data_IF_415164923845
#
_entry.id   IF_415164923845
#
_cell.length_a   1.000
_cell.length_b   1.000
_cell.length_c   1.000
_cell.angle_alpha   90.00
_cell.angle_beta   90.00
_cell.angle_gamma   90.00
#
_symmetry.space_group_name_H-M   'P 1'
#
loop_
_entity.id
_entity.type
_entity.pdbx_description
1 polymer ?
#
# COMPACT_ATOMS: atom_id res chain seq x y z
N UNK A 1 -21.99 -38.29 2.85
CA UNK A 1 -20.88 -38.42 2.97
C UNK A 1 -19.64 -37.66 3.97
N UNK A 2 -19.88 -38.11 5.46
CA UNK A 2 -18.93 -37.82 5.86
C UNK A 2 -17.55 -37.60 5.63
N UNK A 3 -17.10 -35.87 5.02
CA UNK A 3 -15.94 -35.91 4.32
C UNK A 3 -14.85 -36.61 5.57
N UNK A 4 -13.86 -37.34 5.70
CA UNK A 4 -12.52 -37.44 6.37
C UNK A 4 -12.56 -35.99 6.75
N UNK A 5 -11.94 -36.60 8.41
CA UNK A 5 -11.38 -35.14 9.07
C UNK A 5 -10.17 -34.38 8.53
N UNK A 6 -9.26 -36.04 8.20
CA UNK A 6 -7.84 -35.30 7.77
C UNK A 6 -8.01 -34.42 6.93
N UNK A 7 -9.12 -34.64 5.77
CA UNK A 7 -8.93 -33.86 4.59
C UNK A 7 -9.94 -32.88 4.55
N UNK A 8 -10.19 -32.08 5.51
CA UNK A 8 -10.74 -31.07 6.07
C UNK A 8 -9.57 -30.35 6.55
N UNK A 9 -9.16 -30.98 7.73
CA UNK A 9 -7.83 -30.32 8.25
C UNK A 9 -6.61 -29.78 7.28
N UNK A 10 -6.45 -30.43 6.29
CA UNK A 10 -5.80 -30.55 5.52
C UNK A 10 -5.80 -29.18 4.27
N UNK A 11 -7.32 -29.53 4.03
CA UNK A 11 -7.87 -28.18 2.96
C UNK A 11 -8.03 -26.32 4.30
N UNK A 12 -8.08 -26.60 5.18
CA UNK A 12 -8.10 -25.48 6.32
C UNK A 12 -6.70 -24.36 6.16
N UNK A 13 -5.49 -25.93 6.48
CA UNK A 13 -4.35 -25.60 6.53
C UNK A 13 -3.69 -24.80 5.23
N UNK A 14 -4.17 -25.67 3.98
CA UNK A 14 -3.70 -25.09 2.49
C UNK A 14 -4.59 -23.88 2.45
N UNK A 15 -5.80 -22.88 2.84
CA UNK A 15 -6.47 -21.82 3.14
C UNK A 15 -5.52 -20.95 3.76
N UNK A 16 -5.34 -21.38 5.20
CA UNK A 16 -4.45 -20.76 5.73
C UNK A 16 -2.71 -20.18 5.25
N UNK A 17 -2.27 -21.00 4.86
CA UNK A 17 -1.22 -20.84 3.72
C UNK A 17 -1.28 -20.18 2.58
N UNK A 18 -2.29 -20.21 1.64
CA UNK A 18 -2.67 -19.14 0.67
C UNK A 18 -2.89 -17.84 1.49
N UNK A 19 -3.54 -17.42 2.11
CA UNK A 19 -3.74 -16.52 2.67
C UNK A 19 -2.90 -15.62 3.62
N UNK A 20 -1.82 -16.49 4.14
CA UNK A 20 -0.14 -16.01 4.89
C UNK A 20 0.16 -15.55 3.30
N UNK A 21 0.50 -16.45 2.25
CA UNK A 21 1.04 -16.16 0.96
C UNK A 21 0.79 -15.31 0.19
N UNK A 22 -0.19 -14.45 0.14
CA UNK A 22 -1.13 -13.22 -0.13
C UNK A 22 -0.79 -12.24 0.83
N UNK A 23 -0.68 -12.45 2.04
CA UNK A 23 -0.31 -11.28 2.76
C UNK A 23 1.17 -11.66 2.82
N UNK A 24 1.65 -12.03 2.56
CA UNK A 24 3.35 -12.09 2.42
C UNK A 24 3.73 -11.76 0.90
N UNK A 25 3.00 -11.49 0.08
CA UNK A 25 2.83 -10.77 -1.10
C UNK A 25 2.41 -9.86 -1.29
N UNK A 26 1.76 -9.12 0.10
CA UNK A 26 1.69 -8.04 0.19
C UNK A 26 2.23 -6.96 1.17
N UNK A 27 3.67 -7.45 0.83
CA UNK A 27 4.95 -7.18 2.11
C UNK A 27 4.99 -5.35 1.32
N UNK A 28 6.00 -4.73 2.17
CA UNK A 28 6.32 -3.39 2.17
C UNK A 28 6.45 -2.63 0.63
N UNK A 29 6.78 -3.41 -0.39
CA UNK A 29 6.90 -3.60 -1.48
C UNK A 29 5.52 -3.15 -2.73
N UNK A 30 4.54 -3.41 -1.68
CA UNK A 30 3.14 -1.66 -1.98
C UNK A 30 3.20 -0.84 -1.74
N UNK A 31 4.18 -0.14 -0.72
CA UNK A 31 4.40 1.02 -0.76
C UNK A 31 5.34 1.81 -1.28
N UNK A 32 6.48 1.24 -1.46
CA UNK A 32 7.53 2.07 -2.28
C UNK A 32 6.38 2.24 -3.67
N UNK A 33 5.85 0.91 -4.58
CA UNK A 33 5.00 0.62 -5.45
C UNK A 33 3.76 2.26 -5.74
N UNK A 34 3.29 2.29 -4.32
CA UNK A 34 2.54 3.69 -4.47
C UNK A 34 2.98 4.65 -4.36
N UNK A 35 4.43 4.86 -3.48
CA UNK A 35 4.77 6.11 -3.36
C UNK A 35 5.49 6.58 -5.09
N UNK A 36 5.91 5.43 -5.43
CA UNK A 36 6.63 5.66 -6.70
C UNK A 36 5.13 6.27 -7.71
N UNK A 37 4.03 5.09 -7.95
CA UNK A 37 2.88 5.96 -8.25
C UNK A 37 2.77 7.55 -8.30
N UNK A 38 2.46 7.83 -7.07
CA UNK A 38 2.06 8.99 -6.34
C UNK A 38 3.03 9.92 -6.89
N UNK A 39 4.75 9.86 -6.77
CA UNK A 39 5.73 10.83 -8.17
C UNK A 39 5.21 11.32 -8.98
N UNK A 40 5.07 9.90 -9.75
CA UNK A 40 4.31 10.46 -11.29
C UNK A 40 3.24 10.96 -11.41
N UNK A 41 2.00 10.87 -10.84
CA UNK A 41 1.01 11.73 -10.19
C UNK A 41 1.20 13.73 -10.19
N UNK A 42 2.33 13.61 -9.04
CA UNK A 42 2.72 15.34 -9.04
C UNK A 42 3.41 15.43 -10.23
N UNK A 43 4.22 14.62 -10.79
CA UNK A 43 4.99 15.57 -12.03
C UNK A 43 3.85 15.54 -13.11
N UNK A 44 2.90 14.87 -13.29
CA UNK A 44 2.14 15.00 -13.98
C UNK A 44 0.83 16.14 -13.85
N UNK A 45 1.12 16.31 -12.65
CA UNK A 45 0.08 17.50 -12.49
C UNK A 45 0.82 18.81 -12.15
N UNK A 46 1.96 18.46 -12.21
CA UNK A 46 3.01 19.50 -12.02
C UNK A 46 2.73 20.38 -13.63
N UNK A 47 3.16 19.66 -14.51
CA UNK A 47 2.57 19.82 -16.02
C UNK A 47 1.42 19.81 -16.11
N UNK A 48 0.67 19.55 -15.64
CA UNK A 48 -1.14 20.47 -16.21
C UNK A 48 -1.37 21.65 -15.42
N UNK A 49 0.06 22.17 -14.61
CA UNK A 49 -0.40 23.11 -14.19
C UNK A 49 0.53 24.17 -14.84
N UNK A 50 1.95 23.60 -15.23
CA UNK A 50 2.68 24.25 -16.31
C UNK A 50 1.57 24.87 -17.52
N UNK A 51 1.11 23.95 -18.06
CA UNK A 51 0.12 24.24 -18.90
C UNK A 51 -1.57 25.30 -18.53
N UNK A 52 -1.21 25.23 -17.53
CA UNK A 52 -2.11 26.53 -16.80
C UNK A 52 -3.92 26.18 -16.77
N UNK A 53 -4.09 24.76 -16.22
CA UNK A 53 -4.80 24.12 -15.65
C UNK A 53 -4.70 24.56 -14.07
N UNK A 54 -5.49 25.38 -13.49
CA UNK A 54 -6.05 26.44 -12.45
C UNK A 54 -5.91 25.17 -11.29
N UNK A 55 -7.36 24.05 -11.72
CA UNK A 55 -7.63 22.88 -11.17
C UNK A 55 -6.43 21.83 -10.48
N UNK A 56 -4.96 22.03 -11.18
CA UNK A 56 -4.35 20.98 -10.87
C UNK A 56 -3.55 21.69 -9.57
N UNK A 57 -3.65 22.90 -8.97
CA UNK A 57 -2.85 23.16 -8.24
C UNK A 57 -3.73 22.70 -6.85
N UNK A 58 -4.62 22.59 -6.98
CA UNK A 58 -5.68 21.64 -5.60
C UNK A 58 -5.48 20.14 -5.60
N UNK A 59 -5.32 19.33 -6.52
CA UNK A 59 -4.80 18.24 -7.01
C UNK A 59 -3.03 17.55 -6.17
N UNK A 60 -2.58 19.06 -6.82
CA UNK A 60 -0.85 18.96 -6.55
C UNK A 60 -1.01 18.84 -4.85
N UNK A 61 -1.70 19.96 -3.96
CA UNK A 61 -1.49 20.17 -2.85
C UNK A 61 -2.00 18.62 -2.29
N UNK A 62 -3.58 18.02 -2.68
CA UNK A 62 -3.21 17.07 -1.94
C UNK A 62 -3.06 15.23 -2.15
N UNK A 63 -1.94 15.38 -3.20
CA UNK A 63 -1.21 14.17 -3.60
C UNK A 63 0.13 14.22 -3.13
N UNK A 64 0.62 15.77 -2.57
CA UNK A 64 1.76 15.85 -1.36
C UNK A 64 1.79 15.83 -0.21
N UNK A 65 -0.11 16.21 0.67
CA UNK A 65 -0.74 15.75 1.37
C UNK A 65 -0.98 14.16 1.97
N UNK A 66 -0.94 13.78 0.83
CA UNK A 66 -1.13 12.44 0.88
C UNK A 66 0.60 11.34 0.88
N UNK A 67 1.24 11.94 0.20
CA UNK A 67 2.75 11.72 0.02
C UNK A 67 3.48 11.81 1.69
N UNK A 68 2.81 13.23 1.96
CA UNK A 68 3.44 13.26 3.57
C UNK A 68 2.63 12.36 4.92
N UNK A 69 1.33 11.97 4.67
CA UNK A 69 0.95 11.60 5.26
C UNK A 69 1.88 9.73 5.38
N UNK A 70 1.78 9.60 4.17
CA UNK A 70 2.15 7.98 3.89
C UNK A 70 3.99 7.92 4.57
N UNK A 71 4.13 9.00 4.61
CA UNK A 71 6.05 9.28 5.13
C UNK A 71 5.70 9.03 6.80
N UNK A 72 5.10 9.93 7.10
CA UNK A 72 4.95 9.81 8.95
C UNK A 72 4.40 8.77 9.11
N UNK A 73 3.70 7.76 8.58
CA UNK A 73 2.97 6.40 8.78
C UNK A 73 4.34 5.60 8.98
N UNK A 74 5.40 5.65 7.94
CA UNK A 74 6.68 4.71 8.18
C UNK A 74 7.22 5.41 9.06
N UNK A 75 7.50 6.24 9.32
CA UNK A 75 8.31 7.18 10.45
C UNK A 75 7.75 6.37 12.18
N UNK A 76 6.88 6.56 12.16
CA UNK A 76 5.40 5.87 13.42
C UNK A 76 5.95 4.16 13.51
N UNK A 77 5.75 3.63 12.38
CA UNK A 77 5.63 2.02 12.49
C UNK A 77 7.28 1.60 12.67
N UNK A 78 8.07 2.35 11.92
CA UNK A 78 9.68 2.18 12.83
C UNK A 78 9.63 2.47 14.11
N UNK A 79 9.70 3.90 14.56
CA UNK A 79 9.77 3.88 15.70
C UNK A 79 8.67 3.03 16.76
N UNK A 80 7.91 2.22 16.28
CA UNK A 80 7.07 1.05 17.26
C UNK A 80 7.84 0.11 17.01
N UNK A 81 8.52 -0.12 15.86
CA UNK A 81 9.66 -1.60 15.65
C UNK A 81 10.80 -1.31 16.63
N UNK A 82 11.35 -0.27 17.03
CA UNK A 82 12.63 0.40 17.77
C UNK A 82 12.40 0.26 18.75
N UNK A 83 10.96 0.49 19.37
CA UNK A 83 10.59 0.16 21.09
C UNK A 83 9.87 -0.99 21.49
N UNK A 84 10.08 -2.01 20.62
CA UNK A 84 9.86 -3.48 21.35
C UNK A 84 11.21 -4.41 21.18
#
# INVERSE_FOLDING_TARGET
>A
VVGCPMVRLVSKLQLVRNKLWVWAKQGPNDRDRIIGRLRLHVEDTQKQMEEGDLAASSRELKLHLTLLKLIKMDEDRLRQKACV
#
